data_IF_699256498646
#
_entry.id   IF_699256498646
#
_cell.length_a   1.000
_cell.length_b   1.000
_cell.length_c   1.000
_cell.angle_alpha   90.00
_cell.angle_beta   90.00
_cell.angle_gamma   90.00
#
_symmetry.space_group_name_H-M   'P 1'
#
loop_
_entity.id
_entity.type
_entity.pdbx_description
1 polymer ?
#
# COMPACT_ATOMS: atom_id res chain seq x y z
N UNK A 1 -1.95 17.53 -4.34
CA UNK A 1 -1.61 15.73 -4.40
C UNK A 1 -2.84 15.34 -3.74
N UNK A 2 -2.88 13.58 -4.00
CA UNK A 2 -3.67 12.99 -4.19
C UNK A 2 -3.25 11.88 -3.17
N UNK A 3 -3.80 11.85 -1.94
CA UNK A 3 -2.85 11.40 -0.59
C UNK A 3 -4.33 9.76 -0.61
N UNK A 4 -3.79 8.44 -0.39
CA UNK A 4 -4.32 7.25 -0.29
C UNK A 4 -3.63 6.93 1.64
N UNK A 5 -4.14 6.44 1.88
CA UNK A 5 -3.90 5.67 2.92
C UNK A 5 -4.65 4.12 3.04
N UNK A 6 -3.46 3.08 3.41
CA UNK A 6 -4.13 1.98 3.21
C UNK A 6 -3.70 1.46 4.41
N UNK A 7 -4.74 0.73 5.54
CA UNK A 7 -4.43 -0.08 6.98
C UNK A 7 -4.23 -1.73 5.93
N UNK A 8 -3.62 -2.59 6.48
CA UNK A 8 -3.29 -4.10 5.91
C UNK A 8 -3.14 -4.72 7.83
N UNK A 9 -3.67 -5.62 8.00
CA UNK A 9 -3.58 -6.44 8.78
C UNK A 9 -3.66 -8.04 7.99
N UNK A 10 -2.16 -8.53 8.63
CA UNK A 10 -1.71 -10.49 8.39
C UNK A 10 -2.55 -11.27 9.05
N UNK A 11 -3.20 -12.31 8.43
CA UNK A 11 -2.88 -13.03 9.62
C UNK A 11 -1.89 -14.05 10.21
N UNK A 12 -1.87 -14.69 11.10
CA UNK A 12 -1.12 -15.24 12.05
C UNK A 12 -0.42 -15.66 11.57
N UNK A 13 1.29 -15.72 11.19
CA UNK A 13 2.65 -16.52 10.78
C UNK A 13 2.54 -15.92 9.33
N UNK A 14 2.14 -15.02 8.72
CA UNK A 14 1.83 -14.15 7.84
C UNK A 14 2.72 -12.37 7.41
N UNK A 15 3.21 -12.41 8.72
CA UNK A 15 3.80 -11.01 9.16
C UNK A 15 4.88 -10.59 7.91
N UNK A 16 5.57 -11.51 8.10
CA UNK A 16 7.11 -11.35 7.09
C UNK A 16 7.00 -11.63 5.51
N UNK A 17 5.82 -12.61 5.01
CA UNK A 17 5.73 -12.56 4.10
C UNK A 17 4.84 -11.51 3.08
N UNK A 18 3.97 -10.99 4.18
CA UNK A 18 3.32 -10.06 3.80
C UNK A 18 4.06 -8.36 3.44
N UNK A 19 5.24 -8.30 4.97
CA UNK A 19 5.96 -7.17 4.85
C UNK A 19 6.67 -7.25 3.89
N UNK A 20 7.42 -8.27 3.13
CA UNK A 20 8.21 -8.81 2.00
C UNK A 20 7.21 -8.17 1.28
N UNK A 21 6.36 -8.51 0.82
CA UNK A 21 5.58 -8.33 -0.63
C UNK A 21 5.03 -6.34 -0.15
N UNK A 22 4.89 -6.05 0.43
CA UNK A 22 4.41 -4.62 0.36
C UNK A 22 5.90 -3.65 0.12
N UNK A 23 7.24 -4.22 0.74
CA UNK A 23 8.24 -3.49 0.52
C UNK A 23 8.87 -3.48 -0.85
N UNK A 24 8.45 -4.41 -1.42
CA UNK A 24 8.46 -4.43 -3.22
C UNK A 24 7.78 -3.77 -3.79
N UNK A 25 6.45 -3.58 -3.01
CA UNK A 25 5.23 -2.79 -4.17
C UNK A 25 5.64 -1.46 -3.53
N UNK A 26 6.53 -0.66 -2.46
CA UNK A 26 6.47 0.47 -2.62
C UNK A 26 7.33 0.76 -3.64
N UNK A 27 8.52 -0.21 -3.59
CA UNK A 27 10.22 0.42 -4.51
C UNK A 27 9.10 0.26 -6.17
N UNK A 28 8.28 -0.58 -6.62
CA UNK A 28 8.12 -0.62 -7.61
C UNK A 28 6.73 0.95 -7.79
N UNK A 29 6.03 1.14 -6.97
CA UNK A 29 5.60 2.30 -6.79
C UNK A 29 6.22 3.85 -7.09
N UNK A 30 7.48 3.41 -6.08
CA UNK A 30 8.07 4.95 -6.45
C UNK A 30 9.00 4.92 -7.77
N UNK A 31 8.89 4.19 -8.74
CA UNK A 31 9.21 4.35 -9.99
C UNK A 31 8.30 4.57 -10.76
N UNK A 32 6.93 4.74 -10.04
CA UNK A 32 5.79 5.37 -11.05
C UNK A 32 5.89 7.08 -11.19
N UNK A 33 5.54 7.33 -12.31
CA UNK A 33 6.05 8.61 -12.84
C UNK A 33 4.94 9.56 -12.23
N UNK A 34 3.97 9.52 -11.61
CA UNK A 34 2.74 9.79 -11.00
C UNK A 34 2.92 9.57 -9.33
N UNK A 35 3.92 8.74 -8.46
CA UNK A 35 4.37 8.87 -7.19
C UNK A 35 5.32 9.73 -6.39
N UNK A 36 5.07 10.41 -5.58
CA UNK A 36 5.49 11.29 -5.17
C UNK A 36 6.51 10.59 -3.80
N UNK A 37 5.44 10.16 -3.30
CA UNK A 37 5.89 9.27 -2.22
C UNK A 37 5.18 8.47 -1.44
N UNK A 38 5.86 6.97 -1.11
CA UNK A 38 5.46 6.14 -0.99
C UNK A 38 6.13 5.47 0.40
N UNK A 39 5.46 5.21 1.75
CA UNK A 39 6.17 4.54 2.99
C UNK A 39 5.08 3.91 3.63
N UNK A 40 5.75 2.43 4.08
CA UNK A 40 5.44 1.43 4.55
C UNK A 40 5.68 1.77 6.48
N UNK A 41 4.80 1.77 6.69
CA UNK A 41 5.09 0.99 8.29
C UNK A 41 4.33 0.19 9.08
N UNK A 42 5.28 -0.28 10.15
CA UNK A 42 4.03 -1.42 11.14
C UNK A 42 4.11 -0.75 12.15
N UNK A 43 2.61 -1.27 12.53
CA UNK A 43 1.98 -0.39 13.99
C UNK A 43 3.39 -0.63 14.98
N UNK A 44 3.20 0.15 16.29
CA UNK A 44 3.65 -0.39 17.63
C UNK A 44 3.04 -1.03 17.77
N UNK A 45 1.33 -0.77 18.07
CA UNK A 45 0.66 -1.52 19.01
C UNK A 45 0.63 -3.26 18.49
N UNK A 46 0.28 -3.20 16.74
CA UNK A 46 0.34 -4.38 16.75
C UNK A 46 1.11 -4.72 15.63
N UNK A 47 2.17 -6.18 15.92
CA UNK A 47 2.98 -6.28 15.11
C UNK A 47 3.12 -7.03 13.75
N UNK A 48 1.15 -7.21 13.89
CA UNK A 48 0.40 -7.44 12.33
C UNK A 48 0.06 -6.74 11.70
N UNK A 49 -0.38 -5.77 11.86
CA UNK A 49 -0.61 -4.24 10.99
C UNK A 49 0.38 -3.41 10.87
N UNK A 50 0.35 -3.14 9.43
CA UNK A 50 0.79 -2.27 8.22
C UNK A 50 -0.32 -1.44 8.21
N UNK A 51 0.53 0.03 7.89
CA UNK A 51 0.31 1.44 7.17
C UNK A 51 0.57 1.80 5.83
N UNK A 52 0.20 2.22 5.36
CA UNK A 52 0.76 2.69 3.78
C UNK A 52 0.11 4.31 3.51
N UNK A 53 1.19 4.63 3.66
CA UNK A 53 1.01 6.37 2.93
C UNK A 53 1.57 6.62 1.61
N UNK A 54 0.74 6.94 0.81
CA UNK A 54 0.62 6.99 -0.75
C UNK A 54 0.57 8.61 -1.23
N UNK A 55 1.59 9.20 -1.88
CA UNK A 55 1.25 10.22 -2.57
C UNK A 55 1.23 10.20 -4.24
N UNK A 56 0.03 10.68 -4.56
CA UNK A 56 0.32 10.57 -5.89
C UNK A 56 -0.29 11.95 -6.55
N UNK A 57 0.86 12.41 -7.76
CA UNK A 57 0.42 13.65 -8.25
C UNK A 57 -0.89 14.40 -8.16
N UNK A 58 -2.02 13.47 -8.64
CA UNK A 58 -3.53 13.78 -9.10
C UNK A 58 -4.25 12.05 -9.09
N UNK A 59 -5.49 11.94 -9.28
CA UNK A 59 -6.52 10.76 -8.88
C UNK A 59 -5.86 10.31 -10.67
N UNK A 60 -5.87 10.19 -11.64
CA UNK A 60 -4.86 9.98 -13.21
C UNK A 60 -3.95 8.83 -12.75
N UNK A 61 -3.35 9.59 -11.95
CA UNK A 61 -1.61 9.03 -11.19
C UNK A 61 -1.94 7.54 -10.45
N UNK A 62 -3.04 7.77 -9.29
CA UNK A 62 -3.53 6.73 -8.51
C UNK A 62 -4.12 5.40 -9.50
N UNK A 63 -5.07 5.66 -10.51
CA UNK A 63 -5.92 4.89 -11.22
C UNK A 63 -5.12 3.87 -11.97
N UNK A 64 -3.95 4.43 -12.90
CA UNK A 64 -2.33 4.13 -13.38
C UNK A 64 -1.89 3.30 -12.19
N UNK A 65 -1.63 3.50 -11.19
CA UNK A 65 -0.67 2.73 -10.28
C UNK A 65 -1.67 1.29 -9.86
N UNK A 66 -3.03 1.40 -9.70
CA UNK A 66 -4.45 0.40 -9.30
C UNK A 66 -4.16 -0.39 -10.42
N UNK A 67 -4.14 -0.26 -11.60
CA UNK A 67 -4.54 -1.16 -12.68
C UNK A 67 -2.34 -1.45 -13.11
N UNK A 68 -1.60 -0.83 -12.75
CA UNK A 68 -0.58 -1.43 -13.00
C UNK A 68 0.09 -2.97 -12.83
N UNK A 69 0.81 -3.75 -13.06
CA UNK A 69 1.22 -5.04 -13.04
C UNK A 69 1.67 -5.26 -11.88
N UNK A 70 2.74 -5.15 -11.43
CA UNK A 70 3.59 -4.99 -9.99
C UNK A 70 2.07 -4.04 -8.84
N UNK A 71 1.21 -4.02 -9.32
CA UNK A 71 0.00 -3.84 -8.31
C UNK A 71 -0.66 -5.17 -8.19
N UNK A 72 -1.07 -5.18 -9.43
CA UNK A 72 -2.44 -6.74 -9.69
C UNK A 72 -1.46 -8.18 -9.27
N UNK A 73 -0.28 -8.13 -9.47
CA UNK A 73 0.25 -9.40 -8.70
C UNK A 73 0.51 -9.40 -7.40
N UNK A 74 0.60 -8.11 -6.56
CA UNK A 74 1.05 -7.78 -5.38
C UNK A 74 -0.35 -8.04 -4.83
N UNK A 75 -1.47 -7.82 -5.13
CA UNK A 75 -2.71 -7.93 -4.70
C UNK A 75 -3.27 -9.93 -4.85
N UNK A 76 -2.48 -10.10 -5.83
CA UNK A 76 -3.33 -11.55 -6.01
C UNK A 76 -2.33 -12.23 -4.63
N UNK A 77 -1.20 -11.71 -4.61
CA UNK A 77 -0.02 -12.62 -4.02
C UNK A 77 -0.59 -12.61 -2.48
N UNK A 78 -0.89 -10.96 -1.86
CA UNK A 78 -1.04 -11.16 -0.37
C UNK A 78 -2.57 -11.22 0.20
N UNK A 79 -3.55 -11.01 -0.74
CA UNK A 79 -4.58 -11.34 -0.67
C UNK A 79 -5.19 -12.74 0.47
N UNK A 80 -4.48 -13.57 0.20
CA UNK A 80 -4.86 -14.71 1.58
C UNK A 80 -4.05 -14.62 2.99
N UNK A 81 -2.69 -13.72 2.74
CA UNK A 81 -2.81 -13.67 4.04
C UNK A 81 -3.03 -12.38 4.95
N UNK A 82 -4.33 -11.99 4.37
CA UNK A 82 -5.06 -10.67 5.23
C UNK A 82 -6.01 -11.09 6.10
N UNK A 83 -5.79 -10.49 7.69
CA UNK A 83 -7.00 -11.40 8.16
C UNK A 83 -8.30 -10.54 7.98
N UNK A 84 -8.44 -9.11 7.16
CA UNK A 84 -9.81 -8.47 6.87
C UNK A 84 -9.46 -7.60 5.60
N UNK A 85 -10.26 -7.21 4.96
CA UNK A 85 -10.05 -6.46 3.43
C UNK A 85 -9.37 -5.35 4.04
N UNK A 86 -8.26 -4.57 3.35
CA UNK A 86 -7.48 -3.29 3.33
C UNK A 86 -8.61 -2.04 3.61
N UNK A 87 -8.22 -1.73 4.68
CA UNK A 87 -8.79 -0.06 5.19
C UNK A 87 -8.34 1.01 3.98
N UNK A 88 -8.85 1.16 3.35
CA UNK A 88 -8.18 2.42 2.23
C UNK A 88 -9.20 3.70 2.55
N UNK A 89 -8.66 4.90 2.45
CA UNK A 89 -9.32 6.46 2.78
C UNK A 89 -8.21 7.05 1.72
N UNK A 90 -8.87 8.07 1.21
CA UNK A 90 -8.35 9.17 0.06
C UNK A 90 -8.92 10.35 0.60
N UNK A 91 -7.89 10.98 0.17
CA UNK A 91 -7.70 12.38 0.81
C UNK A 91 -6.86 13.26 -0.19
N UNK A 92 -7.09 14.26 -0.05
CA UNK A 92 -6.56 15.87 -1.10
C UNK A 92 -5.93 16.89 -0.02
N UNK A 93 -4.53 16.94 0.09
CA UNK A 93 -3.87 18.04 0.69
C UNK A 93 -4.58 19.27 0.59
N UNK A 94 -4.70 19.81 1.53
CA UNK A 94 -5.36 21.14 1.70
C UNK A 94 -4.46 22.83 2.31
N UNK A 95 -3.35 22.09 2.77
CA UNK A 95 -1.93 23.18 3.09
C UNK A 95 -0.70 22.80 3.39
#
# INVERSE_FOLDING_TARGET
MFVVTTHLRAIQGKEAPLEAALRKLVQHTRDEPGNSTSILYRSLENERAFFLYEVFKDQESFEEHSVSTHFQETMQTITPWLAQSPGIAVYRQIY
#
